data_IF_564565686680
#
_entry.id   IF_564565686680
#
_cell.length_a   1.000
_cell.length_b   1.000
_cell.length_c   1.000
_cell.angle_alpha   90.00
_cell.angle_beta   90.00
_cell.angle_gamma   90.00
#
_symmetry.space_group_name_H-M   'P 1'
#
loop_
_entity.id
_entity.type
_entity.pdbx_description
1 polymer ?
#
# COMPACT_ATOMS: atom_id res chain seq x y z
N UNK A 1 -2.19 36.30 12.40
CA UNK A 1 -0.91 36.26 11.21
C UNK A 1 -1.49 34.29 10.84
N UNK A 2 -2.51 34.36 10.27
CA UNK A 2 -2.76 33.04 10.01
C UNK A 2 -1.24 32.22 9.01
N UNK A 3 -0.89 31.09 9.24
CA UNK A 3 0.27 30.58 8.55
C UNK A 3 -0.19 29.99 6.66
N UNK A 4 -0.55 30.24 6.16
CA UNK A 4 -0.48 29.43 4.85
C UNK A 4 0.10 28.35 5.00
N UNK A 5 -0.42 27.60 5.13
CA UNK A 5 0.17 26.08 4.67
C UNK A 5 -0.02 25.87 3.37
N UNK A 6 1.32 26.15 2.69
CA UNK A 6 1.12 25.72 1.36
C UNK A 6 0.92 24.66 1.20
N UNK A 7 0.10 24.26 0.30
CA UNK A 7 -0.46 22.48 -0.53
C UNK A 7 0.44 22.68 -1.05
N UNK A 8 1.86 22.08 -0.97
CA UNK A 8 2.80 21.68 -1.75
C UNK A 8 2.09 20.29 -1.91
N UNK A 9 1.55 20.10 -3.16
CA UNK A 9 1.58 19.24 -3.72
C UNK A 9 2.89 18.22 -3.65
N UNK A 10 2.46 16.75 -3.93
CA UNK A 10 3.53 16.04 -3.98
C UNK A 10 4.57 16.45 -4.67
N UNK A 11 6.01 16.35 -4.22
CA UNK A 11 6.79 16.75 -5.05
C UNK A 11 7.10 16.12 -6.40
N UNK A 12 7.40 16.73 -7.50
CA UNK A 12 7.24 16.08 -8.85
C UNK A 12 8.78 16.44 -9.60
N UNK A 13 9.08 15.35 -10.67
CA UNK A 13 10.28 15.47 -11.22
C UNK A 13 10.07 15.18 -12.37
N UNK A 14 11.03 16.05 -13.10
CA UNK A 14 10.61 16.09 -14.86
C UNK A 14 11.19 14.85 -15.51
N UNK A 15 10.32 14.03 -16.77
CA UNK A 15 10.83 12.70 -16.91
C UNK A 15 12.16 13.15 -17.68
N UNK A 16 13.19 12.99 -17.78
CA UNK A 16 14.59 13.03 -18.26
C UNK A 16 14.81 12.04 -19.20
N UNK A 17 15.92 12.05 -20.06
CA UNK A 17 16.34 11.13 -21.47
C UNK A 17 16.83 9.99 -20.59
N UNK A 18 17.92 10.07 -19.31
CA UNK A 18 17.83 8.96 -18.89
C UNK A 18 16.74 7.87 -18.31
N UNK A 19 15.82 8.13 -17.70
CA UNK A 19 14.46 7.96 -17.40
C UNK A 19 13.69 7.09 -18.62
N UNK A 20 13.50 7.60 -19.83
CA UNK A 20 12.99 7.48 -20.80
C UNK A 20 13.75 6.51 -21.94
N UNK A 21 14.87 6.00 -21.38
CA UNK A 21 15.73 4.90 -21.83
C UNK A 21 15.83 3.85 -21.22
N UNK A 22 15.82 3.81 -19.76
CA UNK A 22 15.15 2.85 -18.80
C UNK A 22 14.14 2.60 -19.13
N UNK A 23 13.00 3.59 -19.08
CA UNK A 23 11.60 2.61 -19.37
C UNK A 23 11.29 1.83 -20.72
N UNK A 24 11.77 2.25 -21.60
CA UNK A 24 12.16 1.58 -22.82
C UNK A 24 12.87 0.10 -22.84
N UNK A 25 13.99 0.21 -21.71
CA UNK A 25 14.66 -1.58 -21.68
C UNK A 25 13.86 -2.21 -20.77
N UNK A 26 13.04 -1.31 -19.58
CA UNK A 26 12.45 -2.16 -18.38
C UNK A 26 10.79 -2.63 -19.01
N UNK A 27 10.23 -1.35 -19.60
CA UNK A 27 8.77 -1.56 -20.13
C UNK A 27 7.91 -3.34 -20.29
N UNK A 28 8.89 -3.46 -21.13
CA UNK A 28 8.61 -5.07 -21.34
C UNK A 28 8.04 -5.98 -20.45
N UNK A 29 9.19 -6.06 -19.22
CA UNK A 29 9.34 -6.63 -18.50
C UNK A 29 8.45 -6.48 -17.20
N UNK A 30 8.34 -5.48 -17.48
CA UNK A 30 7.31 -4.77 -16.12
C UNK A 30 6.13 -5.38 -16.04
N UNK A 31 5.47 -5.19 -17.85
CA UNK A 31 4.20 -5.66 -18.64
C UNK A 31 3.98 -6.91 -18.41
N UNK A 32 4.77 -7.44 -18.29
CA UNK A 32 5.33 -9.11 -18.31
C UNK A 32 4.70 -9.54 -16.57
N UNK A 33 5.43 -8.62 -15.84
CA UNK A 33 4.90 -8.91 -14.33
C UNK A 33 3.61 -8.65 -13.41
N UNK A 34 3.12 -7.26 -14.25
CA UNK A 34 1.75 -6.88 -14.02
C UNK A 34 0.90 -7.90 -14.69
N UNK A 35 0.85 -9.20 -14.91
CA UNK A 35 0.28 -10.68 -15.28
C UNK A 35 -1.45 -10.08 -15.42
N UNK A 36 -2.50 -11.37 -15.51
CA UNK A 36 -3.50 -11.35 -15.38
C UNK A 36 -3.84 -12.12 -14.40
N UNK A 37 -2.69 -13.23 -14.22
CA UNK A 37 -2.77 -13.73 -12.70
C UNK A 37 -2.20 -12.67 -11.29
N UNK A 38 -1.70 -12.31 -11.50
CA UNK A 38 -0.66 -11.19 -10.82
C UNK A 38 -2.11 -10.54 -10.41
N UNK A 39 -2.88 -10.12 -10.89
CA UNK A 39 -3.81 -9.07 -11.17
C UNK A 39 -5.04 -9.50 -10.09
N UNK A 40 -5.43 -10.78 -10.69
CA UNK A 40 -6.53 -11.74 -9.95
C UNK A 40 -5.94 -12.11 -8.50
N UNK A 41 -4.90 -12.32 -8.31
CA UNK A 41 -3.98 -12.70 -6.64
C UNK A 41 -4.06 -11.56 -5.83
N UNK A 42 -4.45 -10.03 -6.35
CA UNK A 42 -4.37 -8.77 -5.78
C UNK A 42 -5.72 -8.67 -5.44
N UNK A 43 -6.62 -9.00 -6.33
CA UNK A 43 -8.07 -9.14 -6.19
C UNK A 43 -8.69 -10.25 -4.85
N UNK A 44 -7.74 -10.97 -4.92
CA UNK A 44 -8.16 -12.22 -3.93
C UNK A 44 -7.55 -11.48 -2.36
N UNK A 45 -6.61 -11.11 -2.69
CA UNK A 45 -5.94 -10.65 -1.54
C UNK A 45 -6.65 -9.08 -0.53
N UNK A 46 -7.01 -8.43 -1.25
CA UNK A 46 -7.66 -7.60 -0.96
C UNK A 46 -9.47 -8.02 -0.36
N UNK A 47 -9.98 -9.33 -1.28
CA UNK A 47 -11.49 -9.69 -0.66
C UNK A 47 -11.27 -10.11 0.45
N UNK A 48 -9.96 -10.59 1.00
CA UNK A 48 -9.77 -11.57 1.95
C UNK A 48 -9.61 -10.33 3.28
N UNK A 49 -9.02 -9.25 2.63
CA UNK A 49 -9.03 -7.83 3.68
C UNK A 49 -10.47 -7.67 3.76
N UNK A 50 -11.62 -7.15 2.90
CA UNK A 50 -13.07 -6.88 3.06
C UNK A 50 -13.33 -8.15 4.38
N UNK A 51 -13.51 -9.59 3.61
CA UNK A 51 -13.76 -10.34 4.78
C UNK A 51 -13.49 -10.14 5.56
N UNK A 52 -11.93 -10.17 6.10
CA UNK A 52 -11.18 -9.87 7.53
C UNK A 52 -12.33 -9.02 8.34
N UNK A 53 -12.02 -7.24 7.58
CA UNK A 53 -12.30 -6.41 8.50
C UNK A 53 -14.22 -7.03 8.63
N UNK A 54 -14.90 -7.36 7.87
CA UNK A 54 -16.03 -7.28 7.74
C UNK A 54 -16.69 -8.89 8.92
N UNK A 55 -15.97 -9.55 9.01
CA UNK A 55 -15.69 -10.39 10.07
C UNK A 55 -15.75 -9.51 11.48
N UNK A 56 -14.45 -8.91 11.35
CA UNK A 56 -14.34 -8.03 13.00
C UNK A 56 -15.64 -7.17 13.41
N UNK A 57 -16.77 -6.71 12.25
CA UNK A 57 -17.33 -5.68 12.15
C UNK A 57 -18.95 -6.79 12.82
N UNK A 58 -19.03 -7.65 12.14
CA UNK A 58 -19.95 -8.86 12.61
C UNK A 58 -19.65 -9.43 14.21
N UNK A 59 -18.83 -9.81 14.25
CA UNK A 59 -18.04 -9.58 15.79
C UNK A 59 -18.21 -9.33 16.59
N UNK A 60 -18.90 -7.80 16.44
CA UNK A 60 -18.58 -6.78 17.38
C UNK A 60 -20.13 -6.49 17.37
N UNK A 61 -20.79 -6.89 16.25
CA UNK A 61 -22.74 -6.51 16.77
C UNK A 61 -23.43 -7.17 16.36
N UNK A 62 -23.12 -8.65 15.80
CA UNK A 62 -23.58 -9.52 15.58
C UNK A 62 -23.46 -10.96 16.83
N UNK A 63 -21.88 -10.91 17.30
CA UNK A 63 -21.63 -11.92 18.27
C UNK A 63 -21.10 -11.27 19.34
N UNK A 64 -21.33 -10.50 19.58
CA UNK A 64 -21.13 -9.51 21.00
C UNK A 64 -19.25 -10.21 21.23
N UNK A 65 -18.53 -10.12 20.10
CA UNK A 65 -16.76 -10.35 20.84
C UNK A 65 -16.28 -9.30 21.27
N UNK A 66 -15.90 -9.37 22.65
CA UNK A 66 -15.20 -8.49 23.61
C UNK A 66 -14.44 -7.25 22.11
N UNK A 67 -14.27 -6.40 22.36
CA UNK A 67 -13.20 -5.12 21.81
C UNK A 67 -12.42 -5.73 21.76
N UNK A 68 -11.77 -5.79 23.12
CA UNK A 68 -10.21 -6.34 24.04
C UNK A 68 -10.22 -7.65 23.05
N UNK A 69 -10.93 -8.96 23.50
CA UNK A 69 -10.10 -9.96 22.39
C UNK A 69 -10.20 -9.44 21.23
N UNK A 70 -11.18 -8.51 20.04
CA UNK A 70 -10.99 -8.63 18.94
C UNK A 70 -9.80 -8.21 18.81
N UNK A 71 -8.98 -7.01 19.71
CA UNK A 71 -7.56 -5.75 19.73
C UNK A 71 -6.83 -7.21 19.66
N UNK A 72 -6.74 -8.11 20.41
CA UNK A 72 -5.88 -9.08 21.12
C UNK A 72 -5.78 -10.19 19.62
N UNK A 73 -6.90 -10.50 18.70
CA UNK A 73 -6.83 -11.28 17.57
C UNK A 73 -6.38 -10.52 16.53
N UNK A 74 -6.41 -9.10 16.64
CA UNK A 74 -5.73 -8.36 15.29
C UNK A 74 -4.45 -8.02 15.43
N UNK A 75 -4.11 -7.92 16.48
CA UNK A 75 -2.32 -7.88 17.47
C UNK A 75 -1.97 -9.49 16.46
N UNK A 76 -2.30 -10.01 17.30
CA UNK A 76 -1.80 -11.82 16.94
C UNK A 76 -1.57 -11.90 15.48
N UNK A 77 -2.65 -11.14 14.67
CA UNK A 77 -2.43 -11.43 12.89
C UNK A 77 -1.55 -10.48 12.75
N UNK A 78 -1.17 -9.35 12.92
CA UNK A 78 0.12 -8.87 12.52
C UNK A 78 1.01 -9.26 13.42
N UNK A 79 1.21 -9.45 14.47
CA UNK A 79 2.87 -10.43 14.92
C UNK A 79 2.90 -11.54 14.23
N UNK A 80 2.42 -12.62 14.05
CA UNK A 80 2.16 -13.91 13.26
C UNK A 80 2.56 -13.47 11.58
N UNK A 81 1.98 -12.35 10.90
CA UNK A 81 2.37 -11.65 9.82
C UNK A 81 3.96 -11.55 9.43
N UNK A 82 4.14 -10.49 10.21
CA UNK A 82 5.51 -10.33 10.54
C UNK A 82 6.93 -11.38 11.56
N UNK A 83 6.10 -11.44 11.92
CA UNK A 83 6.91 -13.59 11.73
C UNK A 83 7.39 -14.25 10.99
N UNK A 84 6.26 -14.39 9.96
CA UNK A 84 6.13 -15.03 9.05
C UNK A 84 7.06 -14.66 7.88
N UNK A 85 7.04 -12.89 7.70
CA UNK A 85 7.56 -12.60 6.72
C UNK A 85 9.41 -12.10 6.97
N UNK A 86 9.65 -12.45 8.54
CA UNK A 86 10.75 -12.33 8.60
C UNK A 86 11.17 -13.77 8.77
N UNK A 87 10.45 -15.05 8.51
CA UNK A 87 10.97 -16.07 8.76
C UNK A 87 11.62 -16.30 6.74
N UNK A 88 10.18 -15.86 5.93
CA UNK A 88 10.68 -15.92 4.69
C UNK A 88 11.92 -15.19 4.33
N UNK A 89 12.47 -13.46 4.88
CA UNK A 89 13.46 -12.95 4.36
C UNK A 89 14.63 -13.65 4.83
N UNK A 90 14.83 -14.65 5.97
CA UNK A 90 16.03 -15.40 6.15
C UNK A 90 16.20 -16.61 5.27
N UNK A 91 15.11 -17.31 5.13
CA UNK A 91 15.30 -18.40 4.31
C UNK A 91 15.54 -17.89 3.14
N UNK A 92 14.55 -16.75 1.86
CA UNK A 92 14.86 -16.38 0.52
C UNK A 92 15.25 -15.63 0.08
N UNK A 93 16.03 -14.87 1.49
CA UNK A 93 16.80 -13.60 1.10
C UNK A 93 17.23 -12.70 -0.58
N UNK A 94 17.73 -13.84 -0.85
CA UNK A 94 18.07 -13.46 -2.25
C UNK A 94 17.12 -13.36 -3.47
N UNK A 95 15.96 -14.36 -3.15
CA UNK A 95 14.77 -14.57 -4.20
C UNK A 95 13.98 -12.72 -3.93
N UNK A 96 13.89 -12.60 -2.87
CA UNK A 96 13.11 -11.54 -1.87
C UNK A 96 14.19 -10.15 -2.67
N UNK A 97 15.06 -9.96 -2.51
CA UNK A 97 15.87 -8.94 -2.96
C UNK A 97 15.58 -8.73 -4.30
N UNK A 98 15.97 -9.50 -5.34
CA UNK A 98 15.91 -9.74 -6.58
C UNK A 98 14.30 -9.08 -6.95
N UNK A 99 13.68 -9.70 -6.60
CA UNK A 99 12.04 -9.52 -6.81
C UNK A 99 11.87 -7.67 -6.34
N UNK A 100 12.41 -7.12 -5.61
CA UNK A 100 12.21 -5.92 -5.06
C UNK A 100 12.87 -5.11 -5.79
N UNK A 101 14.35 -5.75 -6.12
CA UNK A 101 15.04 -4.85 -7.38
C UNK A 101 13.99 -4.86 -9.33
N UNK A 102 13.10 -5.63 -8.99
CA UNK A 102 12.43 -5.99 -9.92
C UNK A 102 11.36 -4.60 -10.22
N UNK A 103 10.70 -4.87 -9.31
CA UNK A 103 9.64 -3.84 -8.56
C UNK A 103 10.07 -2.11 -8.41
N UNK A 104 11.30 -2.16 -8.22
CA UNK A 104 11.56 -0.94 -7.73
C UNK A 104 11.75 -0.48 -9.46
N UNK A 105 12.74 -1.07 -10.62
CA UNK A 105 12.41 -0.60 -11.91
C UNK A 105 11.11 -0.96 -12.45
N UNK A 106 9.89 -1.53 -11.99
CA UNK A 106 8.40 -1.43 -11.89
C UNK A 106 7.98 -0.10 -11.83
N UNK A 107 8.14 0.07 -10.66
CA UNK A 107 7.88 1.65 -9.93
C UNK A 107 7.94 2.66 -11.01
N UNK A 108 9.57 3.21 -11.55
CA UNK A 108 9.67 3.90 -12.33
C UNK A 108 8.49 3.52 -13.81
N UNK A 109 8.76 2.55 -13.96
CA UNK A 109 7.73 2.12 -15.38
C UNK A 109 6.37 2.87 -15.38
N UNK A 110 5.40 2.38 -14.58
CA UNK A 110 4.45 2.66 -14.17
C UNK A 110 4.26 4.19 -13.87
N UNK A 111 5.12 4.67 -12.98
CA UNK A 111 5.00 6.38 -12.53
C UNK A 111 4.89 7.20 -14.27
N UNK A 112 5.49 6.68 -15.14
CA UNK A 112 6.16 7.17 -16.71
C UNK A 112 4.57 6.86 -17.44
N UNK A 113 3.80 5.42 -17.70
CA UNK A 113 2.67 5.11 -18.13
C UNK A 113 1.69 6.11 -17.82
N UNK A 114 1.93 6.32 -16.32
CA UNK A 114 0.59 6.91 -15.68
C UNK A 114 0.50 8.29 -16.11
N UNK A 115 1.80 8.78 -16.26
CA UNK A 115 2.32 10.05 -16.58
C UNK A 115 1.69 10.92 -18.66
N UNK A 116 2.02 9.58 -18.97
CA UNK A 116 2.29 9.56 -20.36
C UNK A 116 0.18 9.75 -21.01
N UNK A 117 -0.19 8.59 -19.91
CA UNK A 117 -1.84 8.78 -20.23
C UNK A 117 -2.31 9.66 -19.94
N UNK A 118 -1.49 10.30 -18.90
CA UNK A 118 -2.25 11.56 -18.43
C UNK A 118 -1.56 12.96 -19.16
N UNK A 119 -0.99 12.91 -20.30
CA UNK A 119 -0.38 13.71 -21.25
C UNK A 119 0.57 14.93 -20.36
N UNK A 120 1.12 14.13 -19.22
CA UNK A 120 2.13 14.44 -18.68
C UNK A 120 3.38 14.65 -18.22
N UNK A 121 4.41 15.59 -18.22
CA UNK A 121 5.94 15.33 -18.70
C UNK A 121 6.81 15.07 -17.19
N UNK A 122 5.74 14.93 -15.68
CA UNK A 122 6.67 14.96 -14.88
C UNK A 122 5.93 13.66 -13.94
N UNK A 123 7.11 13.26 -13.49
CA UNK A 123 6.16 11.79 -12.14
C UNK A 123 6.34 12.16 -10.75
N UNK A 124 5.52 11.19 -9.73
CA UNK A 124 5.94 12.10 -8.26
C UNK A 124 6.97 11.27 -8.48
N UNK A 125 8.16 11.88 -7.23
CA UNK A 125 9.70 11.95 -6.61
C UNK A 125 9.57 10.71 -6.04
N UNK A 126 8.15 10.11 -5.53
CA UNK A 126 8.32 8.95 -4.79
C UNK A 126 8.19 7.92 -5.50
N UNK A 127 8.29 7.90 -6.82
CA UNK A 127 8.67 6.64 -7.91
C UNK A 127 9.85 6.52 -8.56
N UNK A 128 10.66 7.60 -7.73
CA UNK A 128 12.60 7.18 -7.98
C UNK A 128 12.87 6.75 -6.43
N UNK A 129 12.25 6.07 -5.49
CA UNK A 129 12.45 5.85 -4.07
C UNK A 129 12.96 4.43 -4.06
N UNK A 130 14.19 4.16 -3.96
CA UNK A 130 14.74 2.95 -3.55
C UNK A 130 14.33 2.58 -2.26
N UNK A 131 13.18 1.24 -2.24
CA UNK A 131 12.58 0.42 -1.00
C UNK A 131 13.64 -0.58 -0.87
N UNK A 132 14.64 -0.70 0.67
CA UNK A 132 15.35 -2.05 0.51
C UNK A 132 14.32 -2.50 1.51
N UNK A 133 14.29 -3.97 1.27
CA UNK A 133 13.26 -4.66 2.33
C UNK A 133 13.99 -5.36 3.43
N UNK A 134 15.45 -5.28 3.46
CA UNK A 134 15.48 -6.03 4.72
C UNK A 134 15.47 -4.56 5.63
N UNK A 135 15.72 -3.33 5.29
CA UNK A 135 15.46 -2.05 6.40
C UNK A 135 13.74 -2.44 6.75
N UNK A 136 13.04 -2.38 5.73
CA UNK A 136 11.53 -2.68 5.89
C UNK A 136 11.05 -3.29 7.27
N UNK A 137 12.01 -4.73 7.37
CA UNK A 137 11.46 -5.45 8.00
C UNK A 137 11.99 -5.09 9.48
N UNK A 138 13.45 -4.68 9.44
CA UNK A 138 13.57 -4.12 10.62
C UNK A 138 13.27 -2.98 11.02
N UNK A 139 12.54 -2.11 10.42
CA UNK A 139 11.38 -1.42 11.12
C UNK A 139 10.34 -2.09 11.47
N UNK A 140 9.82 -2.61 11.02
CA UNK A 140 8.76 -3.46 11.12
C UNK A 140 8.80 -4.03 12.52
N UNK A 141 9.74 -5.21 12.71
CA UNK A 141 10.10 -5.96 13.80
C UNK A 141 10.57 -4.87 14.83
N UNK A 142 11.50 -3.71 14.97
CA UNK A 142 11.30 -2.85 16.08
C UNK A 142 10.19 -2.14 16.71
N UNK A 143 9.20 -1.70 15.42
CA UNK A 143 7.95 -1.26 15.50
C UNK A 143 7.12 -2.23 16.64
N UNK A 144 7.18 -3.80 15.87
CA UNK A 144 6.17 -4.87 16.41
C UNK A 144 6.82 -5.27 18.11
N UNK A 145 7.77 -5.10 18.32
CA UNK A 145 8.52 -5.63 19.72
C UNK A 145 8.45 -4.29 20.63
N UNK A 146 8.38 -3.59 20.40
CA UNK A 146 8.14 -2.26 21.19
C UNK A 146 6.55 -1.75 21.52
N UNK A 147 5.64 -1.88 20.53
CA UNK A 147 4.21 -2.22 20.61
C UNK A 147 3.97 -3.35 21.39
N UNK A 148 4.38 -4.52 20.97
CA UNK A 148 4.01 -5.44 22.01
C UNK A 148 4.29 -5.26 23.42
N UNK A 149 5.47 -4.93 23.83
CA UNK A 149 5.52 -4.03 25.31
C UNK A 149 5.02 -3.47 25.87
N UNK A 150 4.79 -2.52 24.84
CA UNK A 150 3.71 -1.10 25.45
C UNK A 150 2.43 -2.13 25.72
N UNK A 151 1.78 -2.80 24.62
CA UNK A 151 0.38 -3.33 24.83
C UNK A 151 0.42 -3.96 26.22
N UNK A 152 1.24 -5.16 26.10
CA UNK A 152 1.01 -6.13 27.71
C UNK A 152 1.25 -4.76 28.81
N UNK A 153 2.00 -3.93 28.80
CA UNK A 153 2.15 -2.83 30.07
C UNK A 153 0.92 -2.14 30.29
N UNK A 154 0.16 -1.76 29.11
CA UNK A 154 -1.29 -0.87 29.22
C UNK A 154 -2.03 -2.23 29.61
N UNK A 155 -2.54 -3.73 29.05
CA UNK A 155 -3.21 -4.79 29.70
C UNK A 155 -3.19 -5.11 31.38
N UNK A 156 -1.63 -4.71 31.67
CA UNK A 156 -1.25 -4.96 33.22
C UNK A 156 -1.52 -3.97 33.87
N UNK A 157 -1.40 -2.50 33.94
CA UNK A 157 -2.03 -1.39 33.90
C UNK A 157 -3.17 -1.37 34.51
N UNK A 158 -4.02 -2.20 33.47
CA UNK A 158 -5.76 -2.35 33.83
C UNK A 158 -6.39 -3.43 34.19
N UNK A 159 -5.19 -4.16 34.78
CA UNK A 159 -6.04 -5.69 35.63
C UNK A 159 -6.49 -6.43 34.29
N UNK A 160 -5.83 -6.31 33.18
CA UNK A 160 -6.99 -7.27 32.74
C UNK A 160 -5.71 -8.86 32.43
N UNK A 161 -6.47 -9.71 32.78
CA UNK A 161 -5.63 -11.01 32.83
C UNK A 161 -5.78 -11.79 30.79
N UNK A 162 -4.83 -11.55 29.96
CA UNK A 162 -4.64 -11.68 29.32
C UNK A 162 -5.19 -13.33 28.82
N UNK A 163 -4.85 -14.63 29.55
CA UNK A 163 -4.89 -15.69 29.47
C UNK A 163 -7.00 -15.84 29.70
N UNK A 164 -7.31 -15.39 30.50
CA UNK A 164 -8.43 -15.20 30.98
C UNK A 164 -9.69 -14.86 30.27
N UNK A 165 -9.03 -13.49 29.65
CA UNK A 165 -9.64 -12.73 28.41
C UNK A 165 -10.00 -13.52 26.94
N UNK A 166 -9.35 -14.45 26.73
CA UNK A 166 -9.01 -15.20 25.73
C UNK A 166 -9.81 -16.76 25.98
N UNK A 167 -10.22 -17.24 27.14
CA UNK A 167 -10.30 -18.70 27.35
C UNK A 167 -12.27 -18.49 27.14
N UNK A 168 -12.73 -17.50 27.97
CA UNK A 168 -13.93 -17.50 28.17
C UNK A 168 -14.90 -16.89 26.73
N UNK A 169 -14.22 -17.39 25.39
CA UNK A 169 -14.79 -16.39 24.03
C UNK A 169 -13.97 -18.25 22.84
N UNK A 170 -14.76 -18.80 22.62
CA UNK A 170 -14.95 -19.91 21.78
C UNK A 170 -14.28 -19.44 20.75
N UNK A 171 -15.86 -19.02 19.86
CA UNK A 171 -15.74 -18.15 18.74
C UNK A 171 -13.74 -16.93 18.67
N UNK A 172 -13.48 -16.75 19.63
CA UNK A 172 -12.23 -15.86 19.41
C UNK A 172 -10.77 -16.92 19.29
N UNK A 173 -11.19 -18.13 19.85
CA UNK A 173 -9.97 -19.36 19.78
C UNK A 173 -9.38 -19.53 18.32
N UNK A 174 -10.91 -19.48 17.67
CA UNK A 174 -10.88 -20.52 16.30
C UNK A 174 -10.34 -19.61 15.54
N UNK A 175 -10.62 -18.43 15.45
CA UNK A 175 -10.50 -16.89 14.50
C UNK A 175 -9.00 -16.88 14.78
N UNK A 176 -8.33 -16.75 16.16
CA UNK A 176 -6.68 -16.82 16.77
C UNK A 176 -6.10 -17.68 16.14
N UNK A 177 -6.63 -19.12 15.76
CA UNK A 177 -5.83 -20.02 15.14
C UNK A 177 -5.29 -20.01 13.88
N UNK A 178 -6.75 -19.38 12.94
CA UNK A 178 -6.85 -19.56 11.75
C UNK A 178 -5.76 -18.10 11.83
N UNK A 179 -6.09 -17.02 12.02
CA UNK A 179 -4.98 -15.74 12.14
C UNK A 179 -3.56 -16.05 12.23
N UNK A 180 -3.26 -16.92 13.17
CA UNK A 180 -1.87 -17.25 13.63
C UNK A 180 -1.54 -18.26 12.00
N UNK A 181 -2.22 -19.33 12.03
CA UNK A 181 -1.68 -20.46 10.94
C UNK A 181 -1.81 -19.85 9.53
N UNK A 182 -2.81 -18.96 9.06
CA UNK A 182 -2.63 -18.72 7.72
C UNK A 182 -1.15 -18.34 7.00
N UNK A 183 -0.65 -17.26 7.94
CA UNK A 183 0.74 -16.15 7.37
C UNK A 183 1.49 -17.55 7.68
N UNK A 184 1.97 -18.78 8.20
CA UNK A 184 2.48 -19.69 7.85
C UNK A 184 2.70 -20.49 6.84
N UNK A 185 0.93 -20.92 6.73
CA UNK A 185 0.74 -21.70 5.39
C UNK A 185 1.52 -21.33 4.29
N UNK A 186 1.48 -19.70 3.77
CA UNK A 186 2.17 -18.80 3.25
C UNK A 186 3.85 -19.07 3.05
N UNK A 187 4.49 -19.16 4.09
CA UNK A 187 5.77 -19.85 4.21
C UNK A 187 6.53 -20.64 3.81
N UNK A 188 5.56 -22.01 4.14
CA UNK A 188 5.57 -23.57 3.55
C UNK A 188 4.98 -23.44 1.90
N UNK A 189 4.17 -22.67 1.46
CA UNK A 189 3.72 -22.47 0.10
C UNK A 189 5.51 -21.49 -0.61
N UNK A 190 5.92 -20.86 0.00
CA UNK A 190 7.28 -19.46 -0.58
C UNK A 190 8.28 -20.96 -0.69
N UNK A 191 8.00 -22.07 -0.06
CA UNK A 191 9.19 -22.57 0.29
C UNK A 191 8.87 -23.80 -0.83
N UNK A 192 7.60 -24.40 -0.35
CA UNK A 192 7.39 -25.80 -2.03
C UNK A 192 7.77 -25.20 -3.40
N UNK A 193 7.09 -23.85 -3.58
CA UNK A 193 7.50 -23.13 -4.75
C UNK A 193 8.84 -23.13 -5.49
N UNK A 194 9.44 -24.16 -5.81
CA UNK A 194 10.57 -23.57 -6.56
C UNK A 194 10.93 -22.43 -7.29
N UNK A 195 9.65 -22.58 -8.23
CA UNK A 195 10.18 -21.56 -9.37
C UNK A 195 10.47 -19.92 -8.40
N UNK A 196 11.18 -19.24 -9.23
CA UNK A 196 11.49 -17.70 -7.89
C UNK A 196 10.94 -16.63 -8.90
N UNK A 197 9.60 -17.32 -9.20
CA UNK A 197 8.27 -15.98 -9.47
C UNK A 197 8.05 -15.21 -8.93
N UNK A 198 7.16 -14.57 -9.48
CA UNK A 198 6.25 -13.45 -9.59
C UNK A 198 5.66 -13.12 -7.84
N UNK A 199 5.34 -14.54 -7.70
CA UNK A 199 4.00 -14.62 -6.50
C UNK A 199 5.09 -14.19 -4.96
N UNK A 200 6.35 -14.08 -5.11
CA UNK A 200 6.97 -14.32 -4.20
C UNK A 200 6.81 -12.64 -3.51
N UNK A 201 7.28 -11.72 -3.86
CA UNK A 201 7.03 -10.35 -3.49
C UNK A 201 5.59 -9.85 -3.43
N UNK A 202 4.50 -10.43 -3.67
CA UNK A 202 3.22 -10.02 -3.77
C UNK A 202 2.31 -10.60 -2.40
N UNK A 203 3.52 -11.42 -1.97
CA UNK A 203 2.70 -11.69 -0.49
C UNK A 203 3.88 -11.51 0.68
N UNK A 204 4.84 -9.99 0.20
CA UNK A 204 5.80 -10.10 1.39
C UNK A 204 5.16 -8.58 1.40
N UNK A 205 4.80 -8.10 2.51
CA UNK A 205 4.36 -6.89 3.03
C UNK A 205 5.04 -6.11 3.64
N UNK A 206 6.51 -6.09 3.87
CA UNK A 206 7.53 -5.16 4.56
C UNK A 206 6.94 -3.97 4.76
N UNK A 207 7.18 -3.10 5.78
CA UNK A 207 7.44 -1.88 6.23
C UNK A 207 6.05 -0.73 6.57
N UNK A 208 4.94 -1.45 6.62
CA UNK A 208 3.91 -0.82 6.64
C UNK A 208 3.24 -1.67 8.24
N UNK A 209 3.49 -2.78 8.38
CA UNK A 209 2.56 -3.26 9.18
C UNK A 209 2.79 -2.76 11.03
N UNK A 210 4.23 -2.47 10.97
CA UNK A 210 4.58 -2.23 12.05
C UNK A 210 4.05 -1.02 12.43
N UNK A 211 4.38 0.02 11.65
CA UNK A 211 4.03 1.59 11.67
C UNK A 211 2.18 1.68 11.98
N UNK A 212 1.06 0.78 11.52
CA UNK A 212 0.56 0.71 11.61
C UNK A 212 -0.07 0.01 13.08
N UNK A 213 0.56 -0.88 13.94
CA UNK A 213 0.41 -1.37 14.82
C UNK A 213 0.74 -0.52 15.86
N UNK A 214 1.98 -0.36 15.73
CA UNK A 214 2.40 1.23 16.80
C UNK A 214 1.29 2.27 16.92
N UNK A 215 0.81 2.58 15.86
CA UNK A 215 -0.18 3.41 16.04
C UNK A 215 -1.44 2.80 16.49
N UNK A 216 -1.85 1.74 16.52
CA UNK A 216 -3.10 1.01 16.76
C UNK A 216 -2.61 0.94 18.31
N UNK A 217 -1.70 0.77 18.85
CA UNK A 217 -1.25 0.42 20.27
C UNK A 217 -1.00 1.64 21.15
N UNK A 218 -0.57 3.03 19.99
CA UNK A 218 -0.94 4.12 21.13
C UNK A 218 -2.15 4.88 21.28
N UNK A 219 -3.18 4.33 20.17
CA UNK A 219 -4.38 4.47 20.38
C UNK A 219 -4.88 3.92 21.71
N UNK A 220 -4.67 2.48 21.53
CA UNK A 220 -4.93 1.92 22.45
C UNK A 220 -4.83 2.02 24.04
N UNK A 221 -3.51 3.28 24.48
CA UNK A 221 -2.75 3.43 25.77
C UNK A 221 -3.70 4.83 25.99
N UNK A 222 -3.88 5.49 24.65
CA UNK A 222 -4.92 6.82 25.37
C UNK A 222 -6.14 6.69 25.31
N UNK A 223 -6.64 5.62 24.96
CA UNK A 223 -8.20 5.16 25.03
C UNK A 223 -8.25 3.81 25.98
N UNK A 224 -7.80 3.43 26.57
CA UNK A 224 -7.48 2.34 27.35
C UNK A 224 -8.95 2.33 28.84
N UNK A 225 -8.64 3.52 29.13
CA UNK A 225 -9.68 4.19 30.30
C UNK A 225 -11.25 4.18 30.24
N UNK A 226 -11.00 3.89 28.66
CA UNK A 226 -12.56 4.56 28.39
C UNK A 226 -13.39 3.40 27.31
N UNK A 227 -14.20 2.28 28.00
CA UNK A 227 -14.42 1.04 27.16
C UNK A 227 -15.26 1.43 26.11
N UNK A 228 -16.11 2.37 25.97
CA UNK A 228 -16.77 2.80 24.77
C UNK A 228 -15.76 3.10 23.71
N UNK A 229 -14.65 3.89 24.60
CA UNK A 229 -14.11 4.53 23.32
C UNK A 229 -12.36 3.54 22.40
N UNK A 230 -12.29 2.30 23.03
CA UNK A 230 -11.91 0.80 22.83
C UNK A 230 -12.74 0.09 21.59
N UNK A 231 -14.08 -0.08 21.94
CA UNK A 231 -15.04 -0.09 21.27
C UNK A 231 -15.21 0.72 19.79
N UNK A 232 -15.26 1.89 20.12
CA UNK A 232 -15.06 2.89 18.98
C UNK A 232 -14.06 2.71 18.11
N UNK A 233 -12.65 2.41 18.47
CA UNK A 233 -11.77 2.15 17.90
C UNK A 233 -11.71 0.80 17.61
N UNK A 234 -11.86 -0.29 17.86
CA UNK A 234 -12.23 -1.55 17.24
C UNK A 234 -13.07 -1.30 15.77
N UNK A 235 -14.01 -0.69 16.02
CA UNK A 235 -15.04 -0.35 14.88
C UNK A 235 -14.47 0.51 13.89
N UNK A 236 -13.59 1.39 14.19
CA UNK A 236 -12.63 2.31 13.11
C UNK A 236 -11.58 1.61 12.22
N UNK A 237 -10.94 0.60 13.19
CA UNK A 237 -9.83 -0.56 12.55
C UNK A 237 -10.48 -1.44 11.57
N UNK A 238 -11.93 -1.59 11.67
CA UNK A 238 -12.08 -2.99 10.90
C UNK A 238 -12.99 -2.28 9.43
N UNK A 239 -13.62 -1.17 10.17
CA UNK A 239 -14.28 -0.43 8.81
C UNK A 239 -13.22 0.33 8.05
N UNK A 240 -12.24 0.88 8.53
CA UNK A 240 -11.34 1.40 7.70
C UNK A 240 -10.99 0.54 6.68
N UNK A 241 -10.54 -0.70 7.46
CA UNK A 241 -9.62 -1.70 6.91
C UNK A 241 -10.81 -2.18 5.20
N UNK A 242 -11.75 -1.93 5.78
CA UNK A 242 -13.16 -2.65 4.52
C UNK A 242 -12.72 -1.52 4.28
N UNK A 243 -12.94 -0.11 4.19
CA UNK A 243 -12.85 0.63 3.79
C UNK A 243 -11.78 0.79 2.92
N UNK A 244 -9.83 0.67 3.16
CA UNK A 244 -8.73 0.39 2.35
C UNK A 244 -9.02 -0.18 1.49
N UNK A 245 -9.57 -1.55 1.51
CA UNK A 245 -9.28 -2.89 0.31
C UNK A 245 -10.43 -2.30 -0.62
N UNK A 246 -11.63 -1.69 -0.20
CA UNK A 246 -12.46 -1.18 -1.49
C UNK A 246 -11.62 -0.26 -2.36
N UNK A 247 -11.37 1.07 -1.68
CA UNK A 247 -10.09 1.92 -2.29
C UNK A 247 -8.89 1.32 -3.36
N UNK A 248 -8.26 0.07 -2.89
CA UNK A 248 -7.44 -0.89 -3.16
C UNK A 248 -8.15 -1.14 -4.72
N UNK A 249 -9.12 -1.61 -4.55
CA UNK A 249 -9.87 -2.58 -5.19
C UNK A 249 -10.23 -1.32 -6.74
N UNK A 250 -10.28 -0.20 -6.65
CA UNK A 250 -10.21 1.20 -7.11
C UNK A 250 -8.79 1.08 -8.18
N UNK A 251 -8.03 1.33 -7.13
CA UNK A 251 -6.80 0.78 -7.32
C UNK A 251 -6.25 -0.45 -8.85
N UNK A 252 -6.75 -1.80 -8.40
CA UNK A 252 -6.91 -2.48 -9.23
C UNK A 252 -7.57 -1.87 -10.60
N UNK A 253 -8.71 -1.77 -10.88
CA UNK A 253 -8.97 -1.18 -11.65
C UNK A 253 -8.53 -0.10 -12.73
N UNK A 254 -7.63 0.91 -11.79
CA UNK A 254 -6.76 2.00 -12.83
C UNK A 254 -5.33 0.96 -13.54
N UNK A 255 -4.63 -0.18 -12.11
CA UNK A 255 -3.97 -0.52 -12.73
C UNK A 255 -4.03 -1.66 -13.78
N UNK A 256 -5.44 -2.05 -14.06
CA UNK A 256 -5.41 -3.32 -15.65
C UNK A 256 -5.95 -2.12 -16.65
N UNK A 257 -6.40 -0.63 -16.60
CA UNK A 257 -6.33 0.27 -17.75
C UNK A 257 -4.98 1.06 -18.15
N UNK A 258 -4.02 1.01 -16.85
CA UNK A 258 -2.52 0.83 -17.55
C UNK A 258 -1.67 -0.09 -18.04
N UNK A 259 -2.12 -1.33 -17.64
CA UNK A 259 -1.09 -2.52 -18.45
C UNK A 259 -1.86 -2.54 -19.63
N UNK A 260 -3.63 -2.56 -19.95
CA UNK A 260 -3.88 -2.40 -21.46
C UNK A 260 -3.29 -1.37 -22.24
N UNK A 261 -3.56 -0.32 -21.81
CA UNK A 261 -2.92 1.10 -22.51
C UNK A 261 -1.11 0.55 -22.71
N UNK A 262 -0.32 0.06 -21.84
CA UNK A 262 1.05 -0.27 -22.16
C UNK A 262 1.27 -1.25 -23.15
N UNK A 263 0.79 -2.32 -22.91
CA UNK A 263 0.44 -3.40 -23.76
C UNK A 263 -0.23 -3.06 -25.38
N UNK A 264 -1.19 -1.91 -25.71
CA UNK A 264 -1.04 -1.35 -26.98
C UNK A 264 -0.09 0.07 -27.44
N UNK A 265 0.28 0.52 -26.65
CA UNK A 265 1.59 1.36 -27.09
C UNK A 265 2.75 0.97 -27.05
N UNK A 266 3.31 -0.26 -26.51
CA UNK A 266 4.85 -1.07 -26.66
C UNK A 266 5.38 -1.03 -27.67
N UNK A 267 4.61 -1.46 -28.38
CA UNK A 267 5.33 -1.57 -30.16
C UNK A 267 5.89 -0.53 -30.71
N UNK A 268 4.81 0.52 -30.46
CA UNK A 268 5.12 1.94 -31.08
C UNK A 268 6.72 2.68 -30.06
N UNK A 269 6.59 2.26 -28.63
CA UNK A 269 7.76 2.63 -28.02
C UNK A 269 9.33 2.19 -28.56
N UNK A 270 9.22 0.98 -28.77
CA UNK A 270 9.83 -0.27 -29.06
C UNK A 270 10.61 0.48 -30.67
N UNK A 271 9.57 0.60 -31.94
CA UNK A 271 10.29 0.99 -32.41
C UNK A 271 10.38 2.54 -32.48
N UNK A 272 10.51 3.40 -31.63
CA UNK A 272 10.85 4.64 -31.60
C UNK A 272 10.08 5.41 -32.14
N UNK A 273 8.68 5.31 -32.85
CA UNK A 273 7.73 5.82 -33.80
C UNK A 273 6.60 6.73 -33.52
N UNK A 274 6.26 6.48 -32.07
CA UNK A 274 5.21 6.81 -31.44
C UNK A 274 4.87 7.71 -30.29
N UNK A 275 5.39 7.16 -29.08
CA UNK A 275 4.84 7.68 -28.06
C UNK A 275 5.53 9.06 -27.16
N UNK A 276 6.73 8.88 -27.43
CA UNK A 276 7.37 10.48 -26.64
C UNK A 276 7.56 11.72 -27.80
N UNK A 277 7.24 11.37 -29.12
CA UNK A 277 6.93 12.51 -29.93
C UNK A 277 5.42 13.60 -29.67
N UNK A 278 4.74 12.65 -30.01
CA UNK A 278 2.61 12.85 -30.19
C UNK A 278 2.53 13.36 -28.89
N UNK A 279 3.17 13.10 -27.85
CA UNK A 279 2.80 13.96 -26.38
C UNK A 279 3.07 15.59 -26.19
N UNK A 280 4.53 15.67 -26.85
CA UNK A 280 5.03 16.63 -27.11
C UNK A 280 4.21 17.86 -27.68
N UNK A 281 3.54 17.14 -29.07
CA UNK A 281 3.45 18.16 -30.17
C UNK A 281 1.91 18.02 -29.48
N UNK A 282 1.20 17.73 -28.47
CA UNK A 282 -0.22 17.99 -28.26
C UNK A 282 -0.12 19.09 -27.14
N UNK A 283 0.74 18.79 -26.13
CA UNK A 283 1.21 20.32 -25.62
C UNK A 283 1.51 21.24 -26.28
N UNK A 284 2.18 21.17 -27.17
CA UNK A 284 2.43 22.72 -28.27
C UNK A 284 0.97 23.19 -29.04
N UNK A 285 0.01 22.52 -29.10
CA UNK A 285 -0.83 22.81 -29.72
C UNK A 285 -2.21 23.19 -28.99
N UNK A 286 -1.99 23.28 -27.58
CA UNK A 286 -2.88 23.76 -26.78
C UNK A 286 -2.11 24.84 -26.14
N UNK A 287 -0.89 25.16 -26.24
CA UNK A 287 -0.57 26.39 -26.00
C UNK A 287 -1.66 27.86 -26.87
N UNK A 288 -2.96 27.62 -27.39
CA UNK A 288 -3.21 28.86 -27.94
C UNK A 288 -3.71 29.83 -26.50
N UNK A 289 -2.86 30.44 -26.67
CA UNK A 289 -2.85 31.94 -25.73
C UNK A 289 -4.49 32.16 -25.77
N UNK A 290 -4.69 32.07 -24.86
CA UNK A 290 -5.96 33.04 -23.85
C UNK A 290 -5.21 34.30 -23.66
N UNK A 291 -5.61 35.10 -25.34
CA UNK A 291 -5.48 36.64 -25.36
C UNK A 291 -6.80 36.90 -24.22
N UNK A 292 -6.61 36.69 -23.26
CA UNK A 292 -7.97 38.09 -22.74
C UNK A 292 -7.76 39.20 -22.78
N UNK A 293 -8.29 40.00 -23.85
CA UNK A 293 -8.41 41.40 -24.32
C UNK A 293 -9.35 41.71 -23.57
N UNK A 294 -8.62 42.39 -22.29
CA UNK A 294 -9.16 43.41 -21.30
C UNK A 294 -9.93 44.72 -22.13
N UNK A 295 -11.42 45.15 -22.12
CA UNK A 295 -11.97 45.73 -22.94
C UNK A 295 -11.48 47.44 -21.81
N UNK A 296 -11.17 48.66 -22.15
CA UNK A 296 -11.53 49.66 -21.70
C UNK A 296 -10.88 50.35 -20.79
N UNK A 297 -9.41 50.95 -21.23
CA UNK A 297 -9.44 52.44 -20.77
C UNK A 297 -8.88 53.36 -21.60
N UNK A 298 -9.68 54.72 -21.96
CA UNK A 298 -9.46 55.47 -22.51
C UNK A 298 -8.48 56.39 -21.53
N UNK A 299 -7.28 56.60 -21.81
CA UNK A 299 -6.37 57.94 -20.92
C UNK A 299 -6.23 58.97 -22.18
N UNK A 300 -6.62 60.11 -21.75
CA UNK A 300 -6.54 61.24 -22.27
C UNK A 300 -5.33 61.07 -22.07
N UNK A 301 -4.55 61.73 -23.13
CA UNK A 301 -3.08 62.93 -23.09
C UNK A 301 -3.92 64.33 -23.33
N UNK A 302 -3.59 65.55 -22.43
CA UNK A 302 -3.55 66.49 -22.87
C UNK A 302 -2.66 67.53 -21.33
N UNK A 303 -1.33 67.66 -22.42
CA UNK A 303 -1.08 69.05 -21.17
C UNK A 303 -2.15 70.23 -21.45
#
# INVERSE_FOLDING_TARGET
MAAKSGNEGPVRVDITNEMRKQFREDAAGALARRSTAWLHGQFLAMAQWILIGSIGLMGLYVWFWSPIGLLILFLAGLFSGMAADAVKWLLIRKRLQRAYDDLNKDRLVWAIVTAMKAGRTQIPASAMHYVNPGMAIMVDLYAAVFAAGLFYLGLRHLGVDLIESLRTETGIHWALLAVVVLPWASVIESLVRRSGGQDDAAGFQAGGRGGGLFVVVIAFLFLAERPSAIHSLMVFINAGTVLVALLAAFGLVLMSGERRWLKEHLPDIESGTGAFGKSAERTGKRGKQWVISRPGSVLRQDP
#
